data_IF_221349931037
#
_entry.id   IF_221349931037
#
_cell.length_a   1.000
_cell.length_b   1.000
_cell.length_c   1.000
_cell.angle_alpha   90.00
_cell.angle_beta   90.00
_cell.angle_gamma   90.00
#
_symmetry.space_group_name_H-M   'P 1'
#
loop_
_entity.id
_entity.type
_entity.pdbx_description
1 polymer ?
#
# COMPACT_ATOMS: atom_id res chain seq x y z
N UNK A 1 19.94 38.72 -40.15
CA UNK A 1 19.90 38.56 -38.95
C UNK A 1 19.08 38.03 -38.13
N UNK A 2 17.52 37.96 -37.78
CA UNK A 2 16.57 37.60 -37.37
C UNK A 2 15.88 35.94 -37.19
N UNK A 3 16.68 35.62 -38.64
CA UNK A 3 16.43 33.95 -38.68
C UNK A 3 17.60 33.55 -37.36
N UNK A 4 18.72 34.07 -38.25
CA UNK A 4 20.09 33.46 -37.30
C UNK A 4 20.08 33.48 -35.75
N UNK A 5 19.47 34.48 -35.19
CA UNK A 5 19.21 34.54 -33.61
C UNK A 5 17.69 33.60 -32.98
N UNK A 6 16.58 33.38 -34.12
CA UNK A 6 15.85 32.57 -33.35
C UNK A 6 16.54 30.98 -34.00
N UNK A 7 17.45 30.76 -34.59
CA UNK A 7 17.66 29.23 -34.45
C UNK A 7 19.02 28.97 -33.50
N UNK A 8 19.22 30.39 -33.29
CA UNK A 8 20.29 30.39 -31.66
C UNK A 8 19.50 29.52 -30.59
N UNK A 9 18.75 30.23 -30.47
CA UNK A 9 17.61 30.25 -29.34
C UNK A 9 16.73 28.85 -29.22
N UNK A 10 16.74 28.52 -30.77
CA UNK A 10 16.61 27.02 -30.69
C UNK A 10 17.65 25.71 -29.92
N UNK A 11 18.64 25.97 -30.70
CA UNK A 11 19.55 25.05 -30.27
C UNK A 11 19.46 24.92 -28.73
N UNK A 12 20.04 26.76 -28.19
CA UNK A 12 20.11 27.33 -26.55
C UNK A 12 19.13 25.76 -26.25
N UNK A 13 17.82 26.23 -26.25
CA UNK A 13 17.06 25.20 -25.25
C UNK A 13 16.68 23.85 -25.88
N UNK A 14 17.16 23.38 -27.40
CA UNK A 14 17.44 21.66 -27.48
C UNK A 14 18.52 21.30 -26.44
N UNK A 15 19.42 22.22 -26.36
CA UNK A 15 20.74 21.78 -25.60
C UNK A 15 20.38 21.78 -23.84
N UNK A 16 19.85 22.67 -23.94
CA UNK A 16 19.40 23.03 -22.10
C UNK A 16 18.43 21.66 -22.05
N UNK A 17 17.28 21.05 -22.99
CA UNK A 17 16.77 20.16 -22.81
C UNK A 17 17.04 18.85 -22.44
N UNK A 18 18.28 18.47 -23.70
CA UNK A 18 19.52 17.49 -23.44
C UNK A 18 19.62 16.70 -22.30
N UNK A 19 20.77 18.32 -21.97
CA UNK A 19 21.48 18.45 -20.29
C UNK A 19 20.32 18.04 -19.30
N UNK A 20 18.97 18.77 -19.47
CA UNK A 20 18.22 18.07 -18.10
C UNK A 20 17.62 16.75 -18.21
N UNK A 21 17.76 15.92 -19.64
CA UNK A 21 17.05 14.81 -19.73
C UNK A 21 18.42 13.59 -19.12
N UNK A 22 19.80 13.94 -19.58
CA UNK A 22 20.86 13.58 -19.28
C UNK A 22 21.22 13.41 -17.70
N UNK A 23 21.00 14.51 -16.79
CA UNK A 23 20.64 15.07 -15.31
C UNK A 23 19.64 14.04 -14.58
N UNK A 24 18.62 13.47 -15.66
CA UNK A 24 17.33 13.06 -14.89
C UNK A 24 17.67 11.33 -15.14
N UNK A 25 18.21 11.38 -16.15
CA UNK A 25 18.96 9.88 -16.31
C UNK A 25 20.16 9.32 -15.17
N UNK A 26 20.72 9.79 -15.26
CA UNK A 26 22.24 9.82 -14.27
C UNK A 26 21.32 10.06 -12.71
N UNK A 27 20.98 10.64 -12.51
CA UNK A 27 20.02 11.25 -11.32
C UNK A 27 19.44 9.48 -10.85
N UNK A 28 18.28 8.62 -11.69
CA UNK A 28 17.72 7.78 -11.16
C UNK A 28 18.77 6.17 -11.32
N UNK A 29 19.55 6.71 -11.59
CA UNK A 29 20.70 5.57 -12.21
C UNK A 29 21.57 5.47 -11.01
N UNK A 30 22.28 6.92 -10.20
CA UNK A 30 22.47 6.75 -8.69
C UNK A 30 21.65 6.90 -7.63
N UNK A 31 20.28 6.60 -7.97
CA UNK A 31 19.58 6.42 -7.06
C UNK A 31 19.19 4.93 -7.13
N UNK A 32 18.96 4.04 -7.86
CA UNK A 32 18.90 2.64 -7.68
C UNK A 32 20.30 1.80 -7.11
N UNK A 33 21.10 2.30 -7.22
CA UNK A 33 22.36 2.12 -6.88
C UNK A 33 22.65 2.19 -5.27
N UNK A 34 22.36 3.47 -4.61
CA UNK A 34 22.14 3.48 -3.48
C UNK A 34 21.23 3.01 -3.05
N UNK A 35 19.65 2.46 -3.35
CA UNK A 35 18.44 1.47 -2.93
C UNK A 35 19.30 -0.28 -2.39
N UNK A 36 20.08 -0.77 -3.84
CA UNK A 36 20.57 -1.43 -3.72
C UNK A 36 22.10 -1.66 -2.27
N UNK A 37 22.82 -0.52 -2.28
CA UNK A 37 23.72 -0.43 -1.26
C UNK A 37 22.71 -0.70 0.53
N UNK A 38 21.45 0.01 0.39
CA UNK A 38 20.93 0.22 1.53
C UNK A 38 20.33 -1.62 1.42
N UNK A 39 19.89 -2.11 0.57
CA UNK A 39 19.61 -4.01 0.51
C UNK A 39 20.46 -4.62 0.91
N UNK A 40 21.54 -4.08 0.39
CA UNK A 40 22.93 -4.69 1.26
C UNK A 40 23.35 -4.84 2.91
N UNK A 41 22.93 -3.21 3.39
CA UNK A 41 22.88 -3.24 4.62
C UNK A 41 21.70 -3.61 5.44
N UNK A 42 20.91 -3.90 5.10
CA UNK A 42 19.78 -4.71 5.42
C UNK A 42 19.96 -6.00 6.05
N UNK A 43 20.88 -7.08 5.14
CA UNK A 43 20.74 -8.07 5.66
C UNK A 43 22.36 -8.08 6.11
N UNK A 44 22.43 -6.88 6.93
CA UNK A 44 24.19 -6.96 7.32
C UNK A 44 25.60 -7.41 6.60
N UNK A 45 25.09 -7.97 5.54
CA UNK A 45 26.10 -8.85 4.13
C UNK A 45 27.07 -7.59 3.34
N UNK A 46 28.84 -8.12 3.49
CA UNK A 46 29.45 -7.55 2.91
C UNK A 46 29.14 -7.97 1.61
N UNK A 47 29.45 -6.91 0.51
CA UNK A 47 29.20 -6.58 -0.87
C UNK A 47 29.17 -7.72 -1.76
N UNK A 48 30.58 -8.51 -1.12
CA UNK A 48 30.77 -9.61 -2.06
C UNK A 48 29.84 -10.89 -1.35
N UNK A 49 29.59 -11.16 -0.20
CA UNK A 49 28.73 -12.27 0.76
C UNK A 49 27.12 -12.05 -0.21
N UNK A 50 26.87 -10.82 -0.40
CA UNK A 50 25.37 -10.10 -0.87
C UNK A 50 25.57 -11.02 -2.32
N UNK A 51 26.39 -10.58 -3.16
CA UNK A 51 26.17 -10.93 -4.63
C UNK A 51 26.40 -12.60 -4.65
N UNK A 52 27.28 -13.47 -3.97
CA UNK A 52 26.87 -15.02 -3.45
C UNK A 52 25.73 -14.91 -3.17
N UNK A 53 25.22 -14.29 -2.16
CA UNK A 53 23.64 -14.81 -2.16
C UNK A 53 22.88 -14.79 -3.38
N UNK A 54 22.61 -13.82 -4.17
CA UNK A 54 22.38 -13.45 -5.21
C UNK A 54 22.83 -14.29 -6.60
N UNK A 55 23.65 -15.12 -6.67
CA UNK A 55 24.82 -15.65 -7.98
C UNK A 55 25.17 -14.81 -8.47
N UNK A 56 25.73 -13.63 -8.62
CA UNK A 56 26.66 -12.77 -9.00
C UNK A 56 27.85 -13.27 -8.74
N UNK A 57 28.55 -12.80 -9.69
CA UNK A 57 30.15 -12.74 -9.79
C UNK A 57 30.51 -11.27 -8.67
N UNK A 58 31.29 -11.82 -7.87
CA UNK A 58 31.31 -9.91 -7.09
C UNK A 58 32.16 -9.30 -7.97
N UNK A 59 33.27 -9.32 -8.67
CA UNK A 59 34.03 -8.56 -9.37
C UNK A 59 33.30 -7.68 -10.35
N UNK A 60 31.99 -8.54 -10.88
CA UNK A 60 31.38 -8.05 -12.06
C UNK A 60 30.01 -6.50 -11.30
N UNK A 61 29.37 -7.08 -9.92
CA UNK A 61 28.83 -6.60 -9.36
C UNK A 61 29.38 -5.48 -8.36
N UNK A 62 30.44 -5.68 -7.64
CA UNK A 62 31.33 -4.54 -7.38
C UNK A 62 31.59 -3.28 -7.97
N UNK A 63 31.60 -3.63 -9.45
CA UNK A 63 32.54 -2.84 -10.52
C UNK A 63 31.34 -2.15 -11.03
N UNK A 64 29.59 -3.10 -11.09
CA UNK A 64 28.91 -2.08 -11.11
C UNK A 64 27.99 -0.73 -10.03
N UNK A 65 28.31 -1.50 -8.68
CA UNK A 65 28.03 -0.27 -7.26
C UNK A 65 29.00 0.57 -7.35
N UNK A 66 30.01 0.64 -7.88
CA UNK A 66 30.89 1.92 -7.71
C UNK A 66 31.35 2.56 -9.35
N UNK A 67 29.99 1.93 -10.09
CA UNK A 67 29.75 2.99 -11.52
C UNK A 67 31.43 2.89 -12.38
N UNK A 68 31.84 1.74 -12.32
CA UNK A 68 32.93 1.15 -12.88
C UNK A 68 32.01 0.79 -13.87
N UNK A 69 30.93 -0.01 -14.05
CA UNK A 69 30.22 -0.59 -14.91
C UNK A 69 28.87 -0.18 -15.04
N UNK A 70 27.94 -0.29 -15.70
CA UNK A 70 26.68 -0.31 -16.22
C UNK A 70 25.86 -1.66 -15.05
N UNK A 71 24.79 -0.83 -14.70
CA UNK A 71 24.17 -1.50 -13.50
C UNK A 71 23.21 -2.54 -14.64
N UNK A 72 23.36 -3.92 -14.76
CA UNK A 72 22.40 -4.57 -15.70
C UNK A 72 21.26 -5.14 -14.96
N UNK A 73 20.41 -5.27 -15.97
CA UNK A 73 19.00 -5.83 -15.49
C UNK A 73 19.20 -7.03 -15.09
N UNK A 74 19.66 -7.85 -15.35
CA UNK A 74 20.46 -9.68 -14.76
C UNK A 74 21.12 -9.24 -13.43
N UNK A 75 21.26 -8.21 -12.71
CA UNK A 75 21.69 -8.02 -12.04
C UNK A 75 20.46 -7.26 -10.90
N UNK A 76 19.86 -6.54 -11.23
CA UNK A 76 18.74 -5.87 -10.68
C UNK A 76 17.69 -7.41 -10.47
N UNK A 77 17.20 -7.87 -11.26
CA UNK A 77 16.29 -9.09 -11.08
C UNK A 77 17.15 -10.46 -10.52
N UNK A 78 18.53 -10.48 -10.42
CA UNK A 78 18.85 -11.93 -9.69
C UNK A 78 18.71 -11.25 -8.08
N UNK A 79 18.92 -9.76 -7.86
CA UNK A 79 18.55 -9.27 -6.25
C UNK A 79 16.86 -9.57 -6.44
N UNK A 80 16.21 -9.00 -7.13
CA UNK A 80 14.69 -9.38 -6.50
C UNK A 80 14.39 -10.86 -6.30
N UNK A 81 14.83 -11.46 -7.02
CA UNK A 81 14.59 -13.59 -7.13
C UNK A 81 15.23 -14.10 -6.17
N UNK A 82 16.35 -12.94 -5.89
CA UNK A 82 16.90 -13.77 -4.68
C UNK A 82 16.58 -13.28 -2.42
N UNK A 83 15.66 -11.80 -3.17
CA UNK A 83 15.28 -11.28 -1.96
C UNK A 83 13.98 -11.05 -2.42
N UNK A 84 12.79 -12.18 -2.34
CA UNK A 84 11.10 -12.11 -2.07
C UNK A 84 10.53 -10.68 -1.67
N UNK A 85 11.36 -10.30 -0.38
CA UNK A 85 10.55 -9.63 0.67
C UNK A 85 11.10 -7.91 0.30
N UNK A 86 12.22 -7.95 -1.25
CA UNK A 86 12.13 -6.74 -1.18
C UNK A 86 11.23 -5.96 -2.30
N UNK A 87 10.56 -4.80 -2.65
CA UNK A 87 9.91 -4.06 -3.09
C UNK A 87 10.07 -3.91 -4.50
N UNK A 88 9.88 -5.07 -5.82
CA UNK A 88 10.49 -4.12 -6.97
C UNK A 88 10.33 -2.63 -7.48
N UNK A 89 8.92 -2.03 -7.12
CA UNK A 89 8.56 -0.74 -6.77
C UNK A 89 9.19 0.27 -6.39
N UNK A 90 9.63 -0.05 -5.29
CA UNK A 90 10.67 0.77 -4.46
C UNK A 90 12.12 0.48 -5.14
N UNK A 91 12.65 -0.65 -5.52
CA UNK A 91 14.02 -0.59 -6.04
C UNK A 91 13.96 0.06 -7.41
N UNK A 92 12.99 0.20 -8.14
CA UNK A 92 13.09 0.66 -9.70
C UNK A 92 12.50 2.17 -9.89
N UNK A 93 11.99 2.30 -9.20
CA UNK A 93 10.95 3.81 -9.17
C UNK A 93 10.76 4.60 -7.95
N UNK A 94 11.31 4.40 -6.99
CA UNK A 94 11.77 4.80 -5.62
C UNK A 94 10.55 5.21 -4.76
N UNK A 95 9.46 4.55 -4.93
CA UNK A 95 8.01 4.63 -4.44
C UNK A 95 7.71 3.67 -3.50
N UNK A 96 7.20 4.36 -2.03
CA UNK A 96 6.61 3.03 -1.24
C UNK A 96 8.58 2.85 -0.37
N UNK A 97 7.78 1.77 -0.21
CA UNK A 97 8.66 1.35 1.03
C UNK A 97 9.37 0.12 0.80
N UNK A 98 10.90 -0.37 0.72
CA UNK A 98 11.81 -1.50 0.52
C UNK A 98 11.24 -2.49 0.78
N UNK A 99 10.75 -2.69 1.70
CA UNK A 99 9.97 -4.52 2.21
C UNK A 99 8.91 -4.48 1.86
N UNK A 100 8.39 -5.33 0.92
CA UNK A 100 6.99 -5.74 0.44
C UNK A 100 6.52 -5.44 2.65
N UNK A 101 5.37 -4.67 2.66
CA UNK A 101 4.48 -5.56 3.98
C UNK A 101 4.31 -6.90 3.59
N UNK A 102 4.57 -7.89 3.90
CA UNK A 102 4.09 -8.90 4.31
C UNK A 102 2.39 -8.22 4.55
N UNK A 103 1.22 -8.76 3.24
CA UNK A 103 0.24 -8.86 3.92
C UNK A 103 0.14 -9.77 4.57
N UNK A 104 0.33 -9.41 6.26
CA UNK A 104 -0.11 -9.91 7.37
C UNK A 104 -1.99 -10.19 6.90
N UNK A 105 -1.82 -11.10 6.10
CA UNK A 105 -2.95 -11.80 6.53
C UNK A 105 -2.57 -12.65 8.17
N UNK A 106 -2.47 -11.43 9.20
CA UNK A 106 -2.59 -11.87 10.37
C UNK A 106 -3.68 -13.10 10.15
N UNK A 107 -3.23 -14.32 11.08
CA UNK A 107 -4.11 -15.18 11.03
C UNK A 107 -5.75 -15.03 11.69
N UNK A 108 -5.71 -13.68 12.22
CA UNK A 108 -6.85 -13.04 12.81
C UNK A 108 -7.75 -12.05 11.82
N UNK A 109 -7.11 -11.42 10.56
CA UNK A 109 -7.81 -10.72 10.15
C UNK A 109 -9.17 -11.35 9.54
N UNK A 110 -9.20 -12.21 8.83
CA UNK A 110 -10.67 -12.33 7.41
C UNK A 110 -11.01 -13.00 8.90
N UNK A 111 -10.92 -13.63 10.11
CA UNK A 111 -11.83 -14.12 11.41
C UNK A 111 -12.36 -12.76 11.90
N UNK A 112 -11.64 -11.66 12.00
CA UNK A 112 -12.27 -10.12 12.35
C UNK A 112 -12.98 -9.67 11.57
N UNK A 113 -12.96 -9.68 10.16
CA UNK A 113 -13.87 -9.92 8.91
C UNK A 113 -15.05 -9.98 9.16
N UNK A 114 -15.03 -11.19 9.07
CA UNK A 114 -16.05 -12.08 9.53
C UNK A 114 -16.82 -11.75 11.04
N UNK A 115 -16.00 -12.03 11.82
CA UNK A 115 -16.79 -11.58 13.04
C UNK A 115 -17.56 -10.12 12.53
N UNK A 116 -16.95 -8.67 12.44
CA UNK A 116 -17.71 -8.14 12.10
C UNK A 116 -18.33 -7.54 11.04
N UNK A 117 -18.51 -8.94 9.80
CA UNK A 117 -19.70 -9.05 9.43
C UNK A 117 -21.10 -9.48 10.07
N UNK A 118 -21.06 -10.68 11.04
CA UNK A 118 -21.82 -11.35 11.70
C UNK A 118 -22.00 -10.41 12.92
N UNK A 119 -21.37 -9.50 13.46
CA UNK A 119 -21.81 -8.48 14.33
C UNK A 119 -23.10 -7.27 13.55
N UNK A 120 -22.42 -7.06 12.21
CA UNK A 120 -23.20 -5.89 11.85
C UNK A 120 -24.80 -6.08 11.57
N UNK A 121 -24.92 -7.79 10.79
CA UNK A 121 -26.14 -8.89 10.83
C UNK A 121 -27.13 -9.00 11.98
N UNK A 122 -26.39 -9.44 13.40
CA UNK A 122 -27.39 -9.13 14.36
C UNK A 122 -27.61 -8.08 15.07
N UNK A 123 -26.66 -6.64 14.59
CA UNK A 123 -27.39 -5.20 14.78
C UNK A 123 -28.72 -5.09 14.15
N UNK A 124 -28.83 -5.65 13.16
CA UNK A 124 -30.17 -5.40 12.12
C UNK A 124 -31.34 -6.42 12.88
N UNK A 125 -30.74 -7.62 13.11
CA UNK A 125 -32.10 -8.24 14.16
C UNK A 125 -32.67 -7.41 15.15
N UNK A 126 -31.39 -7.61 15.67
CA UNK A 126 -31.27 -6.76 17.56
C UNK A 126 -32.25 -5.09 16.83
N UNK A 127 -32.15 -4.41 16.18
CA UNK A 127 -32.65 -3.38 15.75
C UNK A 127 -34.34 -3.29 15.82
N UNK A 128 -34.69 -4.39 14.78
CA UNK A 128 -35.82 -4.93 14.18
C UNK A 128 -37.03 -5.74 15.80
N UNK A 129 -36.34 -6.59 16.19
CA UNK A 129 -37.00 -6.84 16.89
C UNK A 129 -37.20 -5.93 18.33
N UNK A 130 -36.56 -5.09 18.59
CA UNK A 130 -36.56 -3.39 19.08
C UNK A 130 -37.60 -2.89 18.95
N UNK A 131 -37.87 -2.43 17.94
CA UNK A 131 -38.88 -2.09 17.65
C UNK A 131 -40.14 -2.50 17.71
N UNK A 132 -40.30 -4.04 17.04
CA UNK A 132 -41.52 -5.02 17.41
C UNK A 132 -41.69 -4.57 18.90
N UNK A 133 -40.81 -4.90 19.73
CA UNK A 133 -40.63 -5.16 21.33
C UNK A 133 -41.43 -4.03 21.87
N UNK A 134 -41.48 -2.44 21.19
CA UNK A 134 -41.72 -0.98 21.31
C UNK A 134 -43.22 -1.33 21.16
N UNK A 135 -43.79 -1.62 20.16
CA UNK A 135 -44.94 -1.82 19.64
C UNK A 135 -46.17 -2.69 20.35
N UNK A 136 -45.65 -3.59 20.79
CA UNK A 136 -46.23 -5.11 21.62
C UNK A 136 -46.92 -4.03 23.35
N UNK A 137 -45.73 -3.35 23.30
CA UNK A 137 -45.74 -2.57 24.87
C UNK A 137 -46.41 -1.14 24.55
N UNK A 138 -47.02 -0.39 23.37
CA UNK A 138 -47.79 0.35 23.42
C UNK A 138 -48.95 -0.41 23.21
N UNK A 139 -49.27 -1.20 22.83
CA UNK A 139 -50.58 -1.93 22.45
C UNK A 139 -50.73 -2.43 23.61
N UNK A 140 -50.32 -3.42 24.30
CA UNK A 140 -50.41 -3.45 26.35
C UNK A 140 -50.59 -2.35 26.64
N UNK A 141 -49.92 -1.35 26.85
CA UNK A 141 -50.80 -0.39 27.39
C UNK A 141 -52.27 0.46 26.94
N UNK A 142 -52.11 0.61 26.07
CA UNK A 142 -53.61 0.94 24.91
C UNK A 142 -54.41 -0.10 25.85
N UNK A 143 -54.48 -1.76 26.02
CA UNK A 143 -55.25 -2.83 25.90
C UNK A 143 -55.36 -2.09 27.63
N UNK A 144 -54.79 -2.54 28.40
CA UNK A 144 -54.60 -2.11 29.66
C UNK A 144 -55.77 -0.63 29.71
N UNK A 145 -55.58 0.40 29.23
CA UNK A 145 -56.29 1.34 29.17
C UNK A 145 -57.90 1.47 29.16
N UNK A 146 -57.94 0.30 28.13
CA UNK A 146 -59.19 -0.05 27.64
C UNK A 146 -59.79 -1.27 28.40
N UNK A 147 -59.52 -1.69 29.29
CA UNK A 147 -59.75 -2.48 30.16
C UNK A 147 -60.18 -1.90 31.33
N UNK A 148 -59.58 -0.89 31.79
CA UNK A 148 -59.65 0.05 32.91
C UNK A 148 -60.99 0.77 32.94
N UNK A 149 -61.51 1.40 32.04
CA UNK A 149 -62.40 2.20 31.44
C UNK A 149 -63.65 0.93 31.17
N UNK A 150 -63.25 0.11 31.10
CA UNK A 150 -64.92 -1.09 30.82
C UNK A 150 -65.35 -1.40 32.14
N UNK A 151 -64.56 -2.04 33.05
CA UNK A 151 -64.22 -2.17 34.47
C UNK A 151 -65.06 -0.97 35.20
N UNK A 152 -64.94 0.35 34.96
CA UNK A 152 -65.61 1.59 35.10
C UNK A 152 -66.92 1.42 34.80
N UNK A 153 -67.44 1.59 33.66
CA UNK A 153 -68.36 1.54 33.21
C UNK A 153 -69.51 0.14 33.82
N UNK A 154 -68.63 -0.52 33.98
CA UNK A 154 -69.67 -1.79 35.02
C UNK A 154 -70.02 -1.65 36.50
N UNK A 155 -69.25 -1.09 37.28
CA UNK A 155 -69.51 -0.50 38.31
C UNK A 155 -70.28 0.63 38.84
N UNK A 156 -70.89 1.10 37.70
CA UNK A 156 -72.14 2.09 37.31
C UNK A 156 -73.52 2.01 37.34
N UNK A 157 -73.78 0.54 36.47
CA UNK A 157 -74.80 0.25 36.18
C UNK A 157 -75.08 -0.62 37.09
#
# INVERSE_FOLDING_TARGET
MMQIYSRLREYANLKLKLFSHLREFNFYKLHMITRIKDIIAYYGLSTRAFAMKCGLKDNTFSNQLNGMRELSLTTVNAILFSNEEISAEWLLRGKGSMLLQKEETEPGMDKLKSIVYTIANLQDEINEKTVLTQRLLEENQKLKGELAMLKNERNIG
#
